data_IF_191020028549
#
_entry.id   IF_191020028549
#
_cell.length_a   1.000
_cell.length_b   1.000
_cell.length_c   1.000
_cell.angle_alpha   90.00
_cell.angle_beta   90.00
_cell.angle_gamma   90.00
#
_symmetry.space_group_name_H-M   'P 1'
#
loop_
_entity.id
_entity.type
_entity.pdbx_description
1 polymer ?
#
# COMPACT_ATOMS: atom_id res chain seq x y z
N UNK A 1 -1.45 -17.70 19.97
CA UNK A 1 -2.83 -17.70 20.04
C UNK A 1 -3.47 -18.10 21.12
N UNK A 2 -4.33 -16.68 22.00
CA UNK A 2 -5.52 -16.75 22.95
C UNK A 2 -4.30 -16.34 23.92
N UNK A 3 -2.72 -16.15 24.19
CA UNK A 3 -1.71 -15.63 25.01
C UNK A 3 -1.57 -14.56 25.06
N UNK A 4 -2.32 -13.47 24.67
CA UNK A 4 -1.91 -11.90 24.90
C UNK A 4 -1.98 -11.44 25.90
N UNK A 5 -0.64 -10.93 26.49
CA UNK A 5 -0.58 -10.78 27.92
C UNK A 5 -1.09 -8.98 28.47
N UNK A 6 -1.20 -8.36 27.22
CA UNK A 6 -2.19 -6.86 27.10
C UNK A 6 -3.73 -6.86 27.23
N UNK A 7 -4.30 -8.16 27.13
CA UNK A 7 -5.41 -8.59 27.35
C UNK A 7 -6.33 -8.03 25.83
N UNK A 8 -5.49 -7.58 24.90
CA UNK A 8 -6.45 -7.48 23.50
C UNK A 8 -6.78 -8.20 22.78
N UNK A 9 -5.88 -9.54 22.25
CA UNK A 9 -6.23 -10.07 21.45
C UNK A 9 -6.57 -11.66 22.12
N UNK A 10 -7.40 -11.91 23.10
CA UNK A 10 -7.98 -13.06 23.63
C UNK A 10 -9.68 -12.56 24.44
N UNK A 11 -9.70 -13.86 24.43
CA UNK A 11 -11.04 -13.95 24.85
C UNK A 11 -10.61 -14.61 26.35
N UNK A 12 -10.11 -15.02 26.86
CA UNK A 12 -9.75 -15.23 28.77
C UNK A 12 -10.59 -13.94 29.16
N UNK A 13 -10.97 -13.70 29.84
CA UNK A 13 -11.88 -13.14 30.83
C UNK A 13 -10.55 -12.39 31.97
N UNK A 14 -10.06 -13.22 32.33
CA UNK A 14 -8.65 -12.80 33.30
C UNK A 14 -7.54 -11.94 32.60
N UNK A 15 -7.56 -12.02 31.66
CA UNK A 15 -7.04 -11.10 30.95
C UNK A 15 -7.27 -10.06 30.14
N UNK A 16 -8.38 -9.75 29.90
CA UNK A 16 -9.19 -8.58 29.29
C UNK A 16 -9.60 -7.68 30.20
N UNK A 17 -10.20 -8.12 31.25
CA UNK A 17 -10.50 -7.56 32.74
C UNK A 17 -9.32 -6.50 33.38
N UNK A 18 -8.32 -7.12 32.88
CA UNK A 18 -7.24 -6.17 33.30
C UNK A 18 -6.61 -4.47 32.46
N UNK A 19 -7.41 -4.62 31.12
CA UNK A 19 -7.88 -3.59 30.48
C UNK A 19 -8.67 -2.32 30.75
N UNK A 20 -7.63 -1.37 31.36
CA UNK A 20 -8.17 -0.38 31.03
C UNK A 20 -8.66 0.68 30.02
N UNK A 21 -9.84 0.94 29.47
CA UNK A 21 -10.55 1.08 28.56
C UNK A 21 -10.35 2.85 28.58
N UNK A 22 -11.06 3.26 29.81
CA UNK A 22 -10.57 5.00 29.97
C UNK A 22 -8.99 5.29 29.07
N UNK A 23 -8.12 4.89 29.72
CA UNK A 23 -6.57 5.10 29.68
C UNK A 23 -6.28 4.82 28.21
N UNK A 24 -6.55 3.59 27.77
CA UNK A 24 -6.34 3.14 26.20
C UNK A 24 -6.74 4.40 25.35
N UNK A 25 -8.35 4.46 25.63
CA UNK A 25 -9.03 5.79 24.91
C UNK A 25 -8.07 6.75 24.80
N UNK A 26 -7.64 7.41 25.99
CA UNK A 26 -6.71 8.68 25.65
C UNK A 26 -5.20 8.58 24.90
N UNK A 27 -4.56 7.51 25.10
CA UNK A 27 -3.56 6.65 24.01
C UNK A 27 -4.09 6.78 22.76
N UNK A 28 -5.20 6.60 22.77
CA UNK A 28 -5.48 5.79 21.23
C UNK A 28 -5.66 7.62 20.33
N UNK A 29 -6.60 8.47 21.15
CA UNK A 29 -6.36 9.75 20.71
C UNK A 29 -5.50 10.80 20.58
N UNK A 30 -4.22 10.35 21.46
CA UNK A 30 -3.37 11.25 21.76
C UNK A 30 -2.13 10.55 20.14
N UNK A 31 -2.50 8.92 19.78
CA UNK A 31 -1.50 8.78 18.70
C UNK A 31 -2.38 9.22 17.62
N UNK A 32 -3.65 9.25 17.21
CA UNK A 32 -3.99 9.69 16.37
C UNK A 32 -3.71 11.31 16.03
N UNK A 33 -3.95 12.36 16.91
CA UNK A 33 -3.84 13.36 16.57
C UNK A 33 -2.10 13.76 17.01
N UNK A 34 -1.38 12.68 16.91
CA UNK A 34 0.66 12.95 16.68
C UNK A 34 0.55 12.14 14.93
N UNK A 35 -0.23 11.66 15.06
CA UNK A 35 -0.39 10.63 13.60
C UNK A 35 -0.71 12.21 12.37
N UNK A 36 -1.95 12.88 12.72
CA UNK A 36 -1.85 13.74 11.52
C UNK A 36 -1.26 14.75 11.72
N UNK A 37 -0.52 15.24 13.46
CA UNK A 37 0.65 16.43 12.99
C UNK A 37 1.61 15.88 12.40
N UNK A 38 2.27 14.83 12.55
CA UNK A 38 3.26 14.23 11.84
C UNK A 38 3.19 14.43 10.06
N UNK A 39 2.25 14.03 9.61
CA UNK A 39 1.15 13.72 8.71
C UNK A 39 1.55 15.43 7.79
N UNK A 40 0.89 16.47 8.45
CA UNK A 40 1.07 17.53 8.15
C UNK A 40 2.27 18.15 8.04
N UNK A 41 3.38 18.16 9.32
CA UNK A 41 4.82 18.22 8.65
C UNK A 41 5.28 17.91 7.60
N UNK A 42 5.14 16.33 7.14
CA UNK A 42 5.52 15.79 6.07
C UNK A 42 5.08 16.44 5.07
N UNK A 43 3.60 16.27 5.11
CA UNK A 43 3.36 17.25 3.51
C UNK A 43 3.20 18.36 3.33
N UNK A 44 3.52 19.28 4.65
CA UNK A 44 4.34 20.80 4.10
C UNK A 44 5.80 20.59 3.76
N UNK A 45 6.39 19.49 4.17
CA UNK A 45 7.97 19.83 4.16
C UNK A 45 8.17 19.50 2.41
N UNK A 46 7.47 18.43 2.40
CA UNK A 46 7.22 18.29 0.46
C UNK A 46 6.54 19.15 -0.43
N UNK A 47 6.42 19.93 0.17
CA UNK A 47 5.63 21.69 -0.39
C UNK A 47 4.25 20.97 -0.63
N UNK A 48 3.87 20.45 -0.20
CA UNK A 48 2.15 20.13 -0.53
C UNK A 48 1.30 20.98 0.92
N UNK A 49 -0.39 21.02 0.29
CA UNK A 49 -1.14 21.34 1.21
C UNK A 49 -1.87 20.30 1.33
N UNK A 50 -1.89 19.39 0.63
CA UNK A 50 -2.95 18.46 1.33
C UNK A 50 -2.14 16.78 0.92
N UNK A 51 -2.65 15.91 1.59
CA UNK A 51 -1.75 14.89 1.49
C UNK A 51 -2.54 14.10 -0.28
N UNK A 52 -3.92 14.59 -0.44
CA UNK A 52 -3.89 14.19 -1.86
C UNK A 52 -3.41 14.59 -3.08
N UNK A 53 -2.58 15.84 -2.64
CA UNK A 53 -1.37 16.53 -3.87
C UNK A 53 -0.45 15.25 -4.08
N UNK A 54 -0.30 14.55 -3.69
CA UNK A 54 0.82 13.30 -3.34
C UNK A 54 0.81 12.23 -4.22
N UNK A 55 1.60 12.76 -5.46
CA UNK A 55 2.09 12.50 -6.63
C UNK A 55 3.43 11.10 -6.44
N UNK A 56 3.79 10.35 -7.44
CA UNK A 56 4.13 9.43 -7.40
C UNK A 56 5.86 10.08 -7.25
N UNK A 57 6.26 11.09 -8.04
CA UNK A 57 7.36 11.45 -7.68
C UNK A 57 8.01 12.21 -6.14
N UNK A 58 6.67 12.62 -5.29
CA UNK A 58 7.06 11.72 -4.10
C UNK A 58 7.14 11.24 -3.22
N UNK A 59 6.99 9.77 -3.58
CA UNK A 59 7.28 8.50 -3.10
C UNK A 59 8.90 7.81 -3.38
N UNK A 60 9.50 7.55 -2.41
CA UNK A 60 11.31 7.32 -2.81
C UNK A 60 10.95 5.70 -1.93
N UNK A 61 11.62 4.97 -3.28
CA UNK A 61 11.96 3.28 -3.08
C UNK A 61 13.80 3.22 -3.43
N UNK A 62 14.29 2.64 -2.25
CA UNK A 62 15.30 2.02 -2.68
C UNK A 62 15.30 0.40 -3.44
N UNK A 63 16.07 0.81 -4.74
CA UNK A 63 15.79 -0.18 -5.58
C UNK A 63 17.00 -1.19 -4.96
N UNK A 64 18.23 -0.85 -4.79
CA UNK A 64 19.09 -1.39 -4.69
C UNK A 64 20.31 -0.84 -3.52
N UNK A 65 20.92 -1.53 -3.01
CA UNK A 65 22.26 -1.44 -2.14
C UNK A 65 22.57 0.48 -2.64
N UNK A 66 23.19 0.70 -3.45
CA UNK A 66 23.50 2.01 -3.92
C UNK A 66 22.23 2.95 -4.71
N UNK A 67 21.31 2.57 -4.86
CA UNK A 67 20.23 3.16 -5.86
C UNK A 67 19.19 3.64 -5.29
N UNK A 68 18.35 4.66 -5.50
CA UNK A 68 17.07 4.72 -4.84
C UNK A 68 16.33 5.93 -5.78
N UNK A 69 15.16 5.70 -5.83
CA UNK A 69 14.46 6.44 -7.12
C UNK A 69 12.85 6.50 -6.88
N UNK A 70 12.29 7.79 -6.89
CA UNK A 70 11.00 8.00 -7.12
C UNK A 70 10.01 7.14 -7.33
N UNK A 71 9.15 6.79 -7.29
CA UNK A 71 7.83 5.78 -8.22
C UNK A 71 7.84 6.50 -9.16
N UNK A 72 7.80 7.70 -9.15
CA UNK A 72 7.63 8.54 -10.52
C UNK A 72 8.74 7.95 -11.92
N UNK A 73 9.70 7.80 -12.12
CA UNK A 73 10.96 7.37 -12.44
C UNK A 73 10.76 5.84 -12.52
N UNK A 74 10.40 5.21 -11.62
CA UNK A 74 10.44 3.13 -11.22
C UNK A 74 9.33 3.11 -12.18
N UNK A 75 8.10 4.04 -12.39
CA UNK A 75 6.72 2.96 -13.09
C UNK A 75 6.75 4.43 -14.47
N UNK A 76 5.66 3.32 -15.14
CA UNK A 76 5.53 4.03 -16.91
C UNK A 76 3.80 4.18 -15.91
N UNK A 77 4.29 5.40 -15.65
CA UNK A 77 2.39 6.36 -15.67
C UNK A 77 1.63 6.61 -17.63
N UNK A 78 0.92 6.43 -17.36
CA UNK A 78 0.22 6.71 -18.73
C UNK A 78 -1.38 7.46 -18.32
N UNK A 79 -1.30 8.84 -19.08
CA UNK A 79 -2.72 9.51 -19.07
C UNK A 79 -4.07 8.89 -18.65
N UNK A 80 -5.47 9.54 -17.94
CA UNK A 80 -6.17 8.79 -18.18
C UNK A 80 -6.78 8.92 -19.94
N UNK A 81 -7.46 7.38 -19.90
CA UNK A 81 -8.28 7.39 -21.49
C UNK A 81 -7.09 6.50 -22.24
N UNK A 82 -5.61 6.77 -22.02
CA UNK A 82 -4.56 6.32 -22.71
C UNK A 82 -4.44 4.47 -23.21
N UNK A 83 -5.40 3.89 -22.24
CA UNK A 83 -5.05 2.19 -22.33
C UNK A 83 -6.91 1.88 -23.20
N UNK A 84 -7.12 3.22 -23.84
CA UNK A 84 -8.84 2.98 -24.50
C UNK A 84 -8.45 3.55 -25.90
N UNK A 85 -7.51 4.62 -26.08
CA UNK A 85 -7.65 5.12 -27.12
C UNK A 85 -6.03 4.90 -27.98
N UNK A 86 -5.63 3.21 -27.01
CA UNK A 86 -4.59 2.76 -27.98
C UNK A 86 -3.43 2.15 -27.05
N UNK A 87 -2.69 1.54 -27.64
CA UNK A 87 -1.61 0.48 -26.18
C UNK A 87 -0.32 1.33 -26.05
N UNK A 88 -0.22 2.01 -25.17
CA UNK A 88 1.37 2.53 -24.72
C UNK A 88 2.81 1.54 -24.99
N UNK A 89 3.57 2.66 -25.56
CA UNK A 89 4.54 2.07 -25.96
C UNK A 89 5.49 0.78 -24.85
N UNK A 90 5.26 0.85 -23.80
CA UNK A 90 5.83 0.65 -22.37
C UNK A 90 5.20 -0.82 -22.24
N UNK A 91 6.49 -1.83 -22.07
CA UNK A 91 6.70 -3.42 -22.53
C UNK A 91 5.23 -3.90 -21.64
N UNK A 92 4.84 -3.70 -20.18
CA UNK A 92 4.15 -4.29 -19.35
C UNK A 92 2.62 -3.99 -20.11
N UNK A 93 2.98 -2.70 -20.32
CA UNK A 93 1.15 -2.74 -21.27
C UNK A 93 0.69 -3.65 -22.54
N UNK A 94 2.11 -3.44 -23.31
CA UNK A 94 1.90 -4.12 -24.68
C UNK A 94 1.46 -5.43 -23.95
N UNK A 95 2.67 -6.24 -23.00
CA UNK A 95 2.73 -7.52 -22.64
C UNK A 95 1.36 -8.41 -21.93
N UNK A 96 0.44 -7.46 -21.32
CA UNK A 96 -0.70 -7.81 -20.65
C UNK A 96 -1.89 -7.10 -20.74
N UNK A 97 -1.89 -5.96 -21.52
CA UNK A 97 -3.60 -5.39 -21.89
C UNK A 97 -4.20 -6.27 -22.67
N UNK A 98 -3.95 -7.08 -24.22
CA UNK A 98 -4.62 -8.10 -24.70
C UNK A 98 -5.00 -9.00 -24.11
N UNK A 99 -4.46 -9.44 -22.63
CA UNK A 99 -4.99 -10.56 -22.25
C UNK A 99 -6.01 -9.86 -20.78
N UNK A 100 -5.73 -8.32 -20.55
CA UNK A 100 -6.69 -7.79 -19.59
C UNK A 100 -7.80 -8.15 -20.19
N UNK A 101 -8.86 -8.01 -18.83
CA UNK A 101 -10.45 -7.97 -19.12
C UNK A 101 -10.80 -7.44 -17.89
N UNK A 102 -11.76 -6.38 -17.94
CA UNK A 102 -12.33 -6.23 -17.06
C UNK A 102 -13.24 -6.87 -16.00
N UNK A 103 -14.12 -7.71 -16.53
CA UNK A 103 -14.63 -8.79 -15.76
C UNK A 103 -13.86 -9.96 -14.86
N UNK A 104 -12.15 -9.68 -14.95
CA UNK A 104 -11.58 -10.78 -14.43
C UNK A 104 -10.11 -10.41 -14.09
N UNK A 105 -9.83 -10.39 -12.68
CA UNK A 105 -8.72 -10.45 -12.15
C UNK A 105 -7.48 -11.40 -12.26
N UNK A 106 -8.05 -12.55 -12.81
CA UNK A 106 -7.32 -13.85 -13.18
C UNK A 106 -5.86 -13.22 -13.81
N UNK A 107 -4.95 -14.17 -14.00
CA UNK A 107 -3.54 -14.29 -14.34
C UNK A 107 -3.91 -14.62 -15.72
N UNK A 108 -3.54 -13.96 -16.94
CA UNK A 108 -3.22 -14.48 -18.23
C UNK A 108 -2.53 -16.52 -18.37
N UNK A 109 -3.54 -17.75 -18.95
CA UNK A 109 -3.39 -18.67 -18.99
C UNK A 109 -1.43 -19.27 -18.13
N UNK A 110 -0.93 -18.30 -19.42
CA UNK A 110 0.82 -18.94 -19.26
C UNK A 110 1.65 -18.52 -18.32
N UNK A 111 1.04 -17.45 -17.42
CA UNK A 111 1.00 -16.99 -16.08
C UNK A 111 0.57 -17.87 -14.83
N UNK A 112 -1.03 -18.33 -15.23
CA UNK A 112 -1.48 -19.16 -13.83
C UNK A 112 -1.21 -20.64 -13.99
N UNK A 113 -0.14 -20.92 -15.13
CA UNK A 113 0.55 -22.48 -15.39
C UNK A 113 1.97 -22.25 -14.73
N UNK A 114 2.59 -21.18 -14.58
CA UNK A 114 3.68 -20.61 -13.54
C UNK A 114 3.21 -21.42 -12.03
N UNK A 115 2.23 -20.73 -11.69
CA UNK A 115 2.05 -20.96 -10.08
C UNK A 115 1.66 -22.19 -9.84
N UNK A 116 2.04 -23.69 -10.42
CA UNK A 116 1.62 -24.85 -10.08
C UNK A 116 2.58 -25.45 -10.52
N UNK A 117 3.76 -24.90 -10.86
CA UNK A 117 5.24 -25.37 -10.61
C UNK A 117 5.82 -24.70 -9.34
N UNK A 118 5.19 -24.36 -8.60
CA UNK A 118 5.36 -24.05 -7.57
C UNK A 118 5.14 -25.05 -6.18
N UNK A 119 3.89 -26.17 -6.62
CA UNK A 119 3.69 -26.53 -5.93
C UNK A 119 3.71 -28.05 -5.77
N UNK A 120 5.32 -28.80 -6.63
CA UNK A 120 6.01 -29.67 -6.71
C UNK A 120 7.27 -29.06 -5.65
#
# INVERSE_FOLDING_TARGET
TDTCPTGVATQDQRRWSSLRVPDKAERVKNFHQNTLRALKEMIAAAGLRHPGELGPEHIIRRVSGKEIRSLGSLYAFVSPGALIDGLPHHAVFQQFWESARADSFAPPAGIAELRWSKKI
#
